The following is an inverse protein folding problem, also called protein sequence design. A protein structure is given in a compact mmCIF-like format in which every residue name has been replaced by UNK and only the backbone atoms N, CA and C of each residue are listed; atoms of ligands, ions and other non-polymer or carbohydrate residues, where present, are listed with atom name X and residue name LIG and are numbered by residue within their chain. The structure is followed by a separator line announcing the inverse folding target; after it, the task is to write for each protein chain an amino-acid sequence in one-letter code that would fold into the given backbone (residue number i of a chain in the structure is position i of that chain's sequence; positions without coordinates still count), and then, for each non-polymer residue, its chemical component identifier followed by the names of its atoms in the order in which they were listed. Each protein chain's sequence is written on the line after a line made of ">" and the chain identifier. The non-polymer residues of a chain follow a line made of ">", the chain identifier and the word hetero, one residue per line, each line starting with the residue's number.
data_IF_673611033726
#
_entry.id   IF_673611033726
#
_cell.length_a   1.000
_cell.length_b   1.000
_cell.length_c   1.000
_cell.angle_alpha   90.00
_cell.angle_beta   90.00
_cell.angle_gamma   90.00
#
_symmetry.space_group_name_H-M   'P 1'
#
loop_
_entity.id
_entity.type
_entity.pdbx_description
1 polymer ?
#
# COMPACT_ATOMS: atom_id res chain seq x y z
N UNK A 1 -1.50 13.84 13.95
CA UNK A 1 -2.40 14.92 14.84
C UNK A 1 -1.81 15.54 15.81
N UNK A 2 -0.76 14.89 16.75
CA UNK A 2 0.19 15.04 18.03
C UNK A 2 0.85 16.19 17.37
N UNK A 3 1.56 16.62 16.19
CA UNK A 3 2.31 17.35 15.56
C UNK A 3 1.55 18.68 15.24
N UNK A 4 0.42 18.33 14.83
CA UNK A 4 -0.63 19.54 14.08
C UNK A 4 -1.20 20.24 15.44
N UNK A 5 -0.89 19.21 16.72
CA UNK A 5 -1.67 20.33 17.59
C UNK A 5 -0.47 20.81 18.62
N UNK A 6 0.27 20.18 18.87
CA UNK A 6 1.47 20.90 19.17
C UNK A 6 2.26 22.09 18.66
N UNK A 7 2.55 22.21 16.90
CA UNK A 7 2.38 23.53 16.24
C UNK A 7 1.58 24.58 16.45
N UNK A 8 0.05 23.98 16.73
CA UNK A 8 -1.49 24.80 17.07
C UNK A 8 -0.99 25.59 18.32
N UNK A 9 -0.74 24.57 19.24
CA UNK A 9 -0.48 25.70 20.67
C UNK A 9 0.61 26.62 20.23
N UNK A 10 1.95 26.08 19.90
CA UNK A 10 3.00 26.82 19.51
C UNK A 10 2.57 28.14 19.19
N UNK A 11 2.12 28.01 17.98
CA UNK A 11 1.55 29.35 16.96
C UNK A 11 0.62 30.49 17.99
N UNK A 12 -0.29 30.09 18.53
CA UNK A 12 -1.06 30.29 19.56
C UNK A 12 -0.57 31.09 20.48
N UNK A 13 0.40 30.51 21.62
CA UNK A 13 1.17 30.96 22.29
C UNK A 13 1.85 32.34 21.62
N UNK A 14 2.13 32.00 19.93
CA UNK A 14 3.38 32.87 19.61
C UNK A 14 3.06 34.12 19.60
N UNK A 15 1.54 34.37 18.67
CA UNK A 15 0.38 35.21 18.18
C UNK A 15 0.72 36.14 19.72
N UNK A 16 -0.11 35.43 20.73
CA UNK A 16 -0.49 36.11 22.20
C UNK A 16 0.73 36.78 22.40
N UNK A 17 1.73 36.24 22.22
CA UNK A 17 3.25 37.39 23.00
C UNK A 17 2.82 38.34 22.62
N UNK A 18 2.74 39.28 23.55
CA UNK A 18 2.53 40.98 23.16
C UNK A 18 3.91 41.55 21.67
N UNK A 19 5.22 40.68 22.45
CA UNK A 19 6.33 41.18 21.30
C UNK A 19 6.08 40.47 19.70
N UNK A 20 5.47 39.72 19.85
CA UNK A 20 6.02 39.24 17.96
C UNK A 20 5.03 40.20 17.21
N UNK A 21 4.42 40.08 17.42
CA UNK A 21 3.00 41.55 16.38
C UNK A 21 3.42 42.45 16.62
N UNK A 22 4.16 43.13 17.58
CA UNK A 22 4.61 44.99 18.53
C UNK A 22 6.35 44.94 17.77
N UNK A 23 6.98 43.93 17.57
CA UNK A 23 8.38 44.04 17.64
C UNK A 23 8.95 44.84 15.80
N UNK A 24 10.26 45.32 16.23
CA UNK A 24 10.31 46.74 15.73
C UNK A 24 11.52 46.45 14.28
N UNK A 25 11.82 45.26 13.99
CA UNK A 25 12.41 45.06 12.93
C UNK A 25 12.31 45.44 11.26
N UNK A 26 11.93 47.10 11.29
CA UNK A 26 12.35 47.71 9.97
C UNK A 26 11.02 47.18 8.33
N UNK A 27 10.30 46.54 9.22
CA UNK A 27 8.90 46.52 8.58
C UNK A 27 8.02 46.42 9.55
N UNK A 28 7.27 47.48 9.59
CA UNK A 28 5.92 47.87 10.14
C UNK A 28 5.07 46.78 9.49
N UNK A 29 4.22 45.60 10.50
CA UNK A 29 3.15 44.78 9.93
C UNK A 29 2.04 45.98 9.50
N UNK A 30 1.86 45.22 8.51
CA UNK A 30 0.56 46.53 7.96
C UNK A 30 -0.36 46.04 9.35
N UNK A 31 -2.06 46.77 9.71
CA UNK A 31 -3.44 46.72 10.46
C UNK A 31 -3.70 45.55 10.25
N UNK A 32 -3.44 45.28 8.57
CA UNK A 32 -3.98 44.32 8.13
C UNK A 32 -3.83 42.65 7.72
N UNK A 33 -2.12 42.57 8.46
CA UNK A 33 -1.45 41.35 8.83
C UNK A 33 -1.49 41.27 10.45
N UNK A 34 -1.79 42.43 10.97
CA UNK A 34 -1.68 41.37 12.54
C UNK A 34 -3.07 41.27 12.74
N UNK A 35 -4.42 41.82 11.86
CA UNK A 35 -5.95 41.64 12.13
C UNK A 35 -5.63 39.84 11.67
N UNK A 36 -5.15 39.64 10.11
CA UNK A 36 -5.07 38.35 9.75
C UNK A 36 -4.68 37.48 10.60
N UNK A 37 -3.12 37.79 11.11
CA UNK A 37 -2.74 36.82 11.70
C UNK A 37 -3.85 36.02 13.41
N UNK A 38 -3.75 37.93 14.19
CA UNK A 38 -5.08 37.42 14.78
C UNK A 38 -6.41 36.28 14.72
N UNK A 39 -6.83 36.50 13.50
CA UNK A 39 -7.49 35.79 13.27
C UNK A 39 -7.51 34.14 12.96
N UNK A 40 -6.52 34.44 11.94
CA UNK A 40 -6.12 32.68 12.06
C UNK A 40 -5.84 32.05 12.98
N UNK A 41 -5.01 32.83 14.06
CA UNK A 41 -4.22 32.28 15.36
C UNK A 41 -4.99 32.39 16.71
N UNK A 42 -5.78 33.40 16.78
CA UNK A 42 -6.11 33.84 17.92
C UNK A 42 -6.05 32.90 18.98
N UNK A 43 -7.18 31.26 19.05
CA UNK A 43 -7.13 30.35 19.86
C UNK A 43 -6.58 28.87 19.21
N UNK A 44 -6.78 28.32 20.02
CA UNK A 44 -6.13 26.62 19.90
C UNK A 44 -6.50 26.72 18.46
N UNK A 45 -7.96 26.27 18.76
CA UNK A 45 -8.92 25.49 17.73
C UNK A 45 -9.09 26.18 16.13
N UNK A 46 -8.81 27.77 16.81
CA UNK A 46 -8.43 28.10 14.96
C UNK A 46 -6.92 27.97 14.30
N UNK A 47 -6.59 27.70 15.44
CA UNK A 47 -4.52 27.46 14.97
C UNK A 47 -4.96 25.84 14.29
N UNK A 48 -5.40 24.89 14.92
CA UNK A 48 -5.41 23.78 14.42
C UNK A 48 -6.44 24.06 12.93
N UNK A 49 -7.65 24.43 13.02
CA UNK A 49 -8.20 25.00 11.79
C UNK A 49 -7.57 25.38 10.62
N UNK A 50 -6.75 26.53 10.75
CA UNK A 50 -5.97 26.87 9.93
C UNK A 50 -4.52 26.21 9.72
N UNK A 51 -3.81 25.22 10.28
CA UNK A 51 -3.00 24.38 10.29
C UNK A 51 -3.47 23.44 8.90
N UNK A 52 -4.73 22.77 9.73
CA UNK A 52 -5.43 21.76 8.68
C UNK A 52 -5.17 22.36 7.38
N UNK A 53 -5.90 23.70 7.05
CA UNK A 53 -5.38 24.75 5.49
C UNK A 53 -4.25 24.65 4.74
N UNK A 54 -3.21 24.65 5.82
CA UNK A 54 -1.94 24.32 5.27
C UNK A 54 -1.53 23.17 4.94
N UNK A 55 -1.82 21.79 6.13
CA UNK A 55 -1.41 20.71 5.45
C UNK A 55 -2.72 20.37 4.30
N UNK A 56 -3.69 20.58 3.71
CA UNK A 56 -4.19 20.71 2.32
C UNK A 56 -3.65 21.23 1.74
N UNK A 57 -2.76 22.26 1.61
CA UNK A 57 -1.76 22.98 0.68
C UNK A 57 -2.78 24.02 0.78
N UNK A 58 -3.46 24.64 1.12
CA UNK A 58 -4.76 25.47 1.01
C UNK A 58 -4.54 27.04 1.25
N UNK A 59 -3.93 27.51 -0.14
CA UNK A 59 -3.84 29.17 0.33
C UNK A 59 -2.63 29.06 1.68
N UNK A 60 -2.11 28.14 1.51
CA UNK A 60 -0.59 28.52 3.36
C UNK A 60 -0.04 29.59 3.03
N UNK A 61 0.09 30.23 1.56
CA UNK A 61 1.12 31.55 1.78
C UNK A 61 0.59 32.61 2.29
N UNK A 62 -0.75 32.80 2.60
CA UNK A 62 -1.64 33.89 2.66
C UNK A 62 -1.78 34.02 3.98
N UNK A 63 -1.52 32.56 4.38
CA UNK A 63 -2.37 32.60 5.98
C UNK A 63 -0.54 32.37 6.95
N UNK A 64 0.69 32.45 5.86
CA UNK A 64 1.63 32.02 6.69
C UNK A 64 2.21 33.24 6.44
N UNK A 65 1.75 34.60 5.47
CA UNK A 65 3.04 35.85 4.87
C UNK A 65 2.72 36.88 6.22
N UNK A 66 2.00 36.57 6.95
CA UNK A 66 1.50 37.33 8.36
C UNK A 66 2.94 37.16 9.21
N UNK A 67 2.84 35.72 9.59
CA UNK A 67 3.30 35.09 10.36
C UNK A 67 5.22 35.73 9.71
N UNK A 68 5.40 35.47 8.48
CA UNK A 68 6.60 35.38 8.29
C UNK A 68 7.50 36.79 7.85
N UNK A 69 6.11 37.90 7.82
CA UNK A 69 6.73 39.48 8.14
C UNK A 69 7.00 39.61 9.22
N UNK A 70 6.33 39.39 10.34
CA UNK A 70 6.45 39.08 11.70
C UNK A 70 8.22 39.14 11.92
N UNK A 71 8.23 37.37 11.37
CA UNK A 71 9.32 36.89 12.01
C UNK A 71 10.04 35.71 10.83
N UNK A 72 11.11 35.98 9.85
CA UNK A 72 11.35 35.55 8.64
C UNK A 72 11.71 34.08 9.25
N UNK A 73 12.08 33.55 10.47
CA UNK A 73 12.43 32.41 10.94
C UNK A 73 11.19 31.28 10.52
N UNK A 74 9.71 31.97 11.34
CA UNK A 74 8.87 31.02 10.71
C UNK A 74 8.15 30.80 9.17
N UNK A 75 8.89 31.10 7.94
CA UNK A 75 8.91 30.61 7.05
C UNK A 75 9.23 29.48 6.75
N UNK A 76 11.08 28.76 7.50
CA UNK A 76 11.31 27.81 7.39
C UNK A 76 10.33 27.31 8.36
N UNK A 77 9.80 27.47 9.32
CA UNK A 77 8.93 26.45 10.03
C UNK A 77 7.63 25.80 9.37
N UNK A 78 7.53 26.86 8.41
CA UNK A 78 6.07 26.46 7.78
C UNK A 78 6.49 25.76 6.53
N UNK A 79 7.61 25.76 5.62
CA UNK A 79 7.95 24.66 4.66
C UNK A 79 8.50 23.27 5.87
N UNK A 80 9.39 23.35 6.56
CA UNK A 80 9.70 22.81 7.12
C UNK A 80 8.25 21.25 7.94
N UNK A 81 7.12 22.13 8.10
CA UNK A 81 5.92 21.74 8.61
C UNK A 81 5.29 20.96 7.52
N UNK A 82 4.87 21.97 6.58
CA UNK A 82 4.78 21.17 4.94
C UNK A 82 5.38 19.85 4.64
N UNK A 83 6.23 19.97 4.56
CA UNK A 83 7.60 18.70 3.94
C UNK A 83 7.27 17.53 4.98
N UNK A 84 7.02 17.87 6.63
CA UNK A 84 6.77 17.13 7.29
C UNK A 84 5.43 16.30 7.07
N UNK A 85 4.13 17.37 7.05
CA UNK A 85 2.86 16.57 6.87
C UNK A 85 2.33 16.01 5.76
N UNK A 86 2.92 16.55 4.31
CA UNK A 86 3.08 15.71 2.94
C UNK A 86 3.83 14.14 3.62
N UNK A 87 5.10 14.39 3.82
CA UNK A 87 5.65 13.04 4.07
C UNK A 87 4.99 12.08 4.89
N UNK A 88 3.96 12.50 5.87
CA UNK A 88 3.49 11.94 6.95
C UNK A 88 2.21 11.13 5.91
N UNK A 89 1.52 12.33 5.47
CA UNK A 89 -0.03 11.67 5.11
C UNK A 89 0.48 10.91 3.35
N UNK A 90 1.49 10.97 3.02
CA UNK A 90 2.24 9.52 1.69
C UNK A 90 2.76 8.35 2.80
N UNK A 91 3.10 8.41 3.92
CA UNK A 91 3.95 7.26 4.67
C UNK A 91 2.35 6.90 5.06
N UNK A 92 1.25 7.26 5.65
CA UNK A 92 0.21 6.53 5.84
C UNK A 92 -0.89 6.41 4.96
N UNK A 93 -0.94 6.99 3.49
CA UNK A 93 -1.65 6.31 1.93
C UNK A 93 -0.77 5.15 1.80
N UNK A 94 0.72 4.91 1.79
CA UNK A 94 1.56 4.21 1.78
C UNK A 94 0.92 2.81 2.27
N UNK A 95 0.74 3.03 3.63
CA UNK A 95 0.86 1.92 4.91
C UNK A 95 -0.60 1.23 4.42
N UNK A 96 -1.78 1.89 4.44
CA UNK A 96 -2.69 1.27 3.94
C UNK A 96 -2.70 0.73 2.86
N UNK A 97 -2.20 1.68 1.33
CA UNK A 97 -2.42 0.77 0.12
C UNK A 97 -1.72 -0.52 0.30
N UNK A 98 -0.66 -0.75 1.15
CA UNK A 98 -0.24 -1.91 1.18
C UNK A 98 -0.85 -2.66 1.70
N UNK A 99 -1.45 -2.32 2.84
CA UNK A 99 -2.14 -3.60 3.45
C UNK A 99 -3.61 -4.32 2.79
N UNK A 100 -3.57 -3.50 1.86
CA UNK A 100 -4.79 -4.36 1.16
C UNK A 100 -4.40 -4.94 -0.13
N UNK A 101 -3.19 -4.25 -1.01
CA UNK A 101 -2.66 -5.05 -1.94
C UNK A 101 -1.93 -6.59 -1.59
N UNK A 102 -1.22 -6.27 -0.11
CA UNK A 102 -1.13 -7.88 0.81
C UNK A 102 -1.91 -8.47 0.71
N UNK A 103 -3.72 -8.00 1.34
CA UNK A 103 -4.11 -9.35 1.56
C UNK A 103 -4.49 -9.29 0.10
N UNK A 104 -5.29 -8.59 -0.81
CA UNK A 104 -5.33 -9.13 -2.39
C UNK A 104 -4.68 -10.30 -2.57
N UNK A 105 -3.01 -9.92 -2.89
CA UNK A 105 -2.11 -10.80 -3.17
C UNK A 105 -2.36 -11.99 -2.42
N UNK A 106 -1.96 -12.15 -1.26
CA UNK A 106 -2.68 -13.20 0.07
C UNK A 106 -3.83 -14.46 -0.83
N UNK A 107 -5.05 -13.70 -0.98
CA UNK A 107 -6.26 -14.31 -1.27
C UNK A 107 -5.84 -14.70 -2.68
N UNK A 108 -5.40 -14.33 -3.61
CA UNK A 108 -4.80 -14.90 -4.79
C UNK A 108 -3.92 -16.27 -5.07
N UNK A 109 -3.12 -16.14 -3.93
CA UNK A 109 -1.80 -16.59 -3.67
C UNK A 109 -2.88 -17.79 -3.38
N UNK A 110 -3.28 -18.00 -2.61
CA UNK A 110 -4.17 -19.03 -1.49
C UNK A 110 -5.05 -19.98 -2.26
N UNK A 111 -6.06 -18.85 -3.34
CA UNK A 111 -7.12 -19.28 -4.33
C UNK A 111 -6.01 -20.41 -6.01
N UNK A 112 -4.89 -19.63 -5.96
CA UNK A 112 -3.87 -20.67 -7.29
C UNK A 112 -3.34 -21.88 -6.38
N UNK A 113 -3.37 -21.79 -5.13
CA UNK A 113 -2.48 -22.94 -4.23
C UNK A 113 -3.43 -23.86 -4.13
N UNK A 114 -4.73 -23.86 -3.86
CA UNK A 114 -6.03 -24.64 -4.22
C UNK A 114 -6.40 -24.89 -4.69
N UNK A 115 -6.36 -24.31 -6.34
CA UNK A 115 -6.67 -24.88 -7.51
C UNK A 115 -5.65 -25.65 -8.08
N UNK A 116 -4.17 -25.27 -7.77
CA UNK A 116 -3.20 -26.15 -8.32
C UNK A 116 -3.41 -27.85 -7.18
N UNK A 117 -3.79 -27.88 -5.82
CA UNK A 117 -3.92 -28.65 -5.49
C UNK A 117 -4.97 -29.67 -5.66
N UNK A 118 -6.01 -29.23 -6.25
CA UNK A 118 -7.34 -29.61 -6.80
C UNK A 118 -6.83 -30.37 -8.28
N UNK A 119 -6.09 -29.37 -9.06
CA UNK A 119 -5.66 -30.13 -10.13
C UNK A 119 -4.89 -31.35 -10.11
N UNK A 120 -4.11 -31.44 -8.85
CA UNK A 120 -3.02 -32.37 -8.74
C UNK A 120 -3.82 -33.61 -8.32
N UNK A 121 -4.71 -33.54 -7.12
CA UNK A 121 -5.77 -34.71 -7.02
C UNK A 121 -6.26 -34.83 -8.28
N UNK A 122 -7.22 -34.00 -8.78
CA UNK A 122 -7.72 -34.61 -10.14
C UNK A 122 -7.08 -35.77 -10.84
N UNK A 123 -5.64 -35.19 -11.13
CA UNK A 123 -4.73 -36.08 -11.95
C UNK A 123 -4.24 -37.04 -11.05
N UNK A 124 -4.29 -37.55 -10.18
CA UNK A 124 -3.59 -38.39 -9.54
C UNK A 124 -5.26 -39.55 -9.30
N UNK A 125 -6.57 -38.79 -8.99
CA UNK A 125 -7.62 -40.17 -9.57
C UNK A 125 -7.70 -40.46 -11.13
N UNK A 126 -7.71 -39.81 -11.58
CA UNK A 126 -7.13 -40.04 -13.04
C UNK A 126 -6.31 -40.77 -13.05
N UNK A 127 -4.96 -40.88 -13.19
CA UNK A 127 -3.86 -41.69 -13.23
C UNK A 127 -4.60 -43.40 -12.51
N UNK A 128 -4.94 -42.81 -11.31
CA UNK A 128 -5.77 -44.18 -10.41
C UNK A 128 -6.18 -45.04 -11.27
N UNK A 129 -7.48 -44.34 -11.85
CA UNK A 129 -8.10 -45.04 -13.11
C UNK A 129 -8.14 -45.85 -13.99
N UNK A 130 -7.02 -44.62 -14.54
CA UNK A 130 -6.09 -45.07 -15.92
C UNK A 130 -5.11 -46.17 -16.17
N UNK A 131 -4.58 -46.55 -14.82
CA UNK A 131 -3.67 -47.50 -14.73
C UNK A 131 -4.54 -49.01 -14.06
N UNK A 132 -5.62 -48.95 -13.56
CA UNK A 132 -6.89 -49.88 -13.40
C UNK A 132 -7.17 -50.28 -14.23
N UNK A 133 -7.86 -49.43 -15.36
CA UNK A 133 -7.89 -49.68 -16.84
C UNK A 133 -6.93 -50.24 -17.59
N UNK A 134 -5.78 -50.25 -17.19
CA UNK A 134 -4.48 -50.40 -18.12
C UNK A 134 -3.74 -51.81 -17.91
N UNK A 135 -3.80 -51.97 -16.65
CA UNK A 135 -3.54 -53.17 -15.47
C UNK A 135 -3.78 -54.25 -16.05
N UNK A 136 -3.61 -55.14 -17.04
CA UNK A 136 -4.08 -56.33 -18.11
C UNK A 136 -3.79 -57.30 -16.88
N UNK A 137 -2.97 -57.41 -16.60
CA UNK A 137 -2.61 -58.55 -15.27
C UNK A 137 -2.70 -59.11 -14.08
N UNK A 138 -3.28 -57.22 -13.76
CA UNK A 138 -3.79 -57.53 -12.59
C UNK A 138 -3.19 -57.36 -11.15
N UNK A 139 -2.00 -57.16 -11.48
CA UNK A 139 -0.24 -57.23 -10.57
C UNK A 139 -0.79 -55.83 -9.55
N UNK A 140 -1.15 -54.81 -9.70
CA UNK A 140 -1.30 -53.33 -9.01
C UNK A 140 -0.12 -52.92 -9.47
N UNK A 141 0.40 -52.84 -10.37
CA UNK A 141 2.02 -52.05 -10.58
C UNK A 141 1.61 -52.25 -12.38
N UNK A 142 1.85 -51.18 -12.78
CA UNK A 142 2.42 -50.96 -14.24
C UNK A 142 3.75 -51.08 -14.74
N UNK A 143 4.08 -51.85 -15.76
CA UNK A 143 5.04 -52.12 -15.97
C UNK A 143 5.49 -51.42 -17.35
N UNK A 144 6.87 -51.48 -17.91
CA UNK A 144 7.11 -50.28 -18.91
C UNK A 144 6.27 -50.31 -20.24
N UNK A 145 5.53 -51.52 -20.13
CA UNK A 145 5.34 -51.43 -21.88
C UNK A 145 3.68 -51.09 -21.78
N UNK A 146 3.24 -51.45 -20.63
CA UNK A 146 1.45 -50.90 -20.26
C UNK A 146 1.95 -49.04 -19.89
N UNK A 147 2.75 -49.03 -19.20
CA UNK A 147 2.72 -47.17 -19.25
C UNK A 147 3.08 -46.71 -19.99
N UNK A 148 3.79 -47.03 -21.01
CA UNK A 148 4.28 -46.52 -22.40
C UNK A 148 2.81 -46.33 -23.12
N UNK A 149 2.43 -47.38 -23.26
CA UNK A 149 0.89 -47.74 -24.26
C UNK A 149 -0.52 -46.56 -23.04
N UNK A 150 -0.44 -46.55 -22.32
CA UNK A 150 -1.12 -45.92 -21.43
C UNK A 150 -0.94 -43.81 -21.59
N UNK A 151 0.41 -44.18 -21.72
CA UNK A 151 1.20 -42.42 -21.89
C UNK A 151 0.76 -41.62 -23.42
N UNK A 152 0.74 -43.21 -24.56
CA UNK A 152 0.07 -42.80 -25.54
C UNK A 152 -1.03 -42.77 -25.82
N UNK A 153 -2.06 -43.01 -25.11
CA UNK A 153 -3.65 -42.85 -24.95
C UNK A 153 -4.31 -41.76 -25.04
N UNK A 154 -5.39 -41.90 -26.23
CA UNK A 154 -6.18 -40.10 -25.99
C UNK A 154 -6.29 -39.41 -25.14
N UNK A 155 -7.09 -40.67 -24.20
CA UNK A 155 -7.40 -39.54 -22.75
C UNK A 155 -6.46 -39.11 -22.08
N UNK A 156 -5.39 -40.01 -21.87
CA UNK A 156 -3.73 -39.36 -21.02
C UNK A 156 -3.72 -38.00 -21.94
N UNK A 157 -3.42 -37.90 -22.89
CA UNK A 157 -2.88 -36.71 -23.17
C UNK A 157 -4.15 -35.67 -23.28
N UNK A 158 -5.58 -35.86 -23.32
CA UNK A 158 -6.26 -34.72 -23.35
C UNK A 158 -6.27 -34.51 -21.58
N UNK A 159 -6.34 -35.26 -20.82
CA UNK A 159 -6.14 -35.38 -19.69
C UNK A 159 -4.67 -34.05 -18.91
N UNK A 160 -3.81 -34.62 -19.53
CA UNK A 160 -2.34 -33.62 -19.15
C UNK A 160 -3.00 -32.12 -19.73
N UNK A 161 -3.12 -31.99 -21.44
CA UNK A 161 -3.50 -30.86 -21.93
C UNK A 161 -4.54 -29.97 -21.28
N UNK A 162 -5.57 -30.43 -20.40
CA UNK A 162 -6.64 -30.17 -19.94
C UNK A 162 -6.41 -29.39 -18.31
N UNK A 163 -5.19 -30.34 -17.85
CA UNK A 163 -4.65 -29.95 -16.30
C UNK A 163 -3.52 -28.56 -16.72
N UNK A 164 -3.23 -28.72 -17.73
CA UNK A 164 -1.91 -27.78 -18.45
C UNK A 164 -0.44 -28.25 -17.84
N UNK A 165 -0.58 -29.62 -17.52
CA UNK A 165 1.24 -29.98 -17.90
C UNK A 165 1.60 -30.31 -19.10
N UNK A 166 2.27 -29.38 -19.35
CA UNK A 166 3.50 -29.73 -20.00
C UNK A 166 4.91 -30.48 -19.57
N UNK A 167 4.03 -31.95 -19.25
CA UNK A 167 5.19 -32.82 -18.74
C UNK A 167 5.20 -33.95 -20.11
N UNK A 168 7.00 -33.55 -20.94
CA UNK A 168 6.65 -34.93 -21.98
C UNK A 168 7.22 -35.90 -21.51
N UNK A 169 6.46 -37.32 -22.51
CA UNK A 169 6.97 -38.40 -22.07
C UNK A 169 7.98 -39.01 -21.89
N UNK A 170 9.12 -38.27 -22.48
CA UNK A 170 10.36 -38.33 -22.43
C UNK A 170 10.45 -37.88 -20.95
N UNK A 171 10.27 -36.86 -20.36
CA UNK A 171 10.99 -36.40 -19.01
C UNK A 171 9.95 -37.22 -17.58
N UNK A 172 8.96 -37.79 -17.64
CA UNK A 172 8.20 -38.85 -16.95
C UNK A 172 8.66 -40.31 -17.26
N UNK A 173 9.42 -41.07 -17.86
CA UNK A 173 9.62 -42.07 -18.56
C UNK A 173 11.40 -42.08 -17.95
N UNK A 174 11.88 -40.81 -17.67
CA UNK A 174 13.05 -40.46 -16.96
C UNK A 174 13.05 -40.56 -15.85
N UNK A 175 11.84 -39.96 -14.96
CA UNK A 175 11.82 -39.93 -13.44
C UNK A 175 11.05 -41.65 -12.99
N UNK A 176 10.86 -41.97 -13.78
CA UNK A 176 10.67 -43.64 -13.59
C UNK A 176 11.96 -44.32 -13.65
#
# INVERSE_FOLDING_TARGET
>A
FLTLFASALFLTHLVQRDGLLEAPTGGRLGPEDKDSAKAHFSDVRMSLFTLFRVVTQDNWNDLAGPLDTADPHLRLFFIAFIAFASWTLISVLTGVASDEMIAATSTRKEEQRMAQERRHKAFIEFLRKSFYDADEDGNGVLDKDEFESLMQGPSMQETMKKLGLEMTLEELSKAW
#
